data_IF_041105017837
#
_entry.id   IF_041105017837
#
_cell.length_a   1.000
_cell.length_b   1.000
_cell.length_c   1.000
_cell.angle_alpha   90.00
_cell.angle_beta   90.00
_cell.angle_gamma   90.00
#
_symmetry.space_group_name_H-M   'P 1'
#
loop_
_entity.id
_entity.type
_entity.pdbx_description
1 polymer ?
#
# COMPACT_ATOMS: atom_id res chain seq x y z
N UNK A 1 21.50 -5.72 20.60
CA UNK A 1 20.43 -5.81 19.80
C UNK A 1 20.69 -5.51 18.46
N UNK A 2 19.93 -6.08 17.91
CA UNK A 2 19.68 -5.72 16.16
C UNK A 2 18.71 -4.74 15.83
N UNK A 3 18.79 -3.30 15.67
CA UNK A 3 17.79 -2.71 14.81
C UNK A 3 17.82 -3.16 13.71
N UNK A 4 17.01 -3.83 13.10
CA UNK A 4 16.88 -3.91 11.56
C UNK A 4 15.89 -3.02 11.05
N UNK A 5 16.55 -2.49 10.13
CA UNK A 5 15.99 -1.23 9.21
C UNK A 5 14.76 -2.10 8.18
N UNK A 6 13.66 -1.56 8.86
CA UNK A 6 12.46 -2.31 8.28
C UNK A 6 12.36 -2.48 6.68
N UNK A 7 12.94 -1.59 6.18
CA UNK A 7 12.86 -1.35 4.48
C UNK A 7 13.91 -2.61 3.93
N UNK A 8 15.16 -2.86 4.46
CA UNK A 8 16.26 -3.86 4.32
C UNK A 8 15.76 -5.30 4.73
N UNK A 9 14.34 -5.28 5.95
CA UNK A 9 13.89 -6.07 5.88
C UNK A 9 13.05 -7.01 5.17
N UNK A 10 12.16 -5.95 4.64
CA UNK A 10 11.14 -6.26 3.66
C UNK A 10 11.94 -6.60 2.35
N UNK A 11 12.75 -5.55 1.73
CA UNK A 11 13.65 -5.98 0.61
C UNK A 11 13.79 -7.59 0.71
N UNK A 12 14.55 -8.37 1.73
CA UNK A 12 14.96 -9.35 1.79
C UNK A 12 14.16 -10.50 1.55
N UNK A 13 12.68 -9.91 2.02
CA UNK A 13 11.63 -11.35 1.87
C UNK A 13 10.92 -11.16 0.63
N UNK A 14 10.93 -9.92 -0.06
CA UNK A 14 10.61 -10.01 -1.38
C UNK A 14 11.71 -10.93 -1.95
N UNK A 15 13.09 -10.22 -1.99
CA UNK A 15 14.12 -10.91 -2.84
C UNK A 15 13.91 -12.42 -3.16
N UNK A 16 13.57 -13.52 -1.67
CA UNK A 16 13.39 -14.42 -1.30
C UNK A 16 12.10 -15.18 -1.40
N UNK A 17 11.36 -14.48 -1.96
CA UNK A 17 9.91 -14.77 -1.98
C UNK A 17 9.34 -15.26 -0.75
N UNK A 18 9.55 -14.66 0.70
CA UNK A 18 9.30 -14.84 1.45
C UNK A 18 7.72 -13.47 1.98
N UNK A 19 7.61 -12.81 1.12
CA UNK A 19 6.68 -12.05 1.65
C UNK A 19 5.55 -12.45 1.94
N UNK A 20 4.60 -12.04 2.37
CA UNK A 20 3.42 -12.77 2.52
C UNK A 20 2.58 -11.80 3.84
N UNK A 21 1.08 -12.59 3.82
CA UNK A 21 -0.11 -11.97 4.54
C UNK A 21 0.36 -11.00 6.04
N UNK A 22 1.43 -11.68 6.18
CA UNK A 22 1.59 -11.25 8.20
C UNK A 22 2.81 -10.02 7.93
N UNK A 23 2.76 -9.86 6.54
CA UNK A 23 4.17 -8.86 6.57
C UNK A 23 3.11 -7.18 5.92
N UNK A 24 1.84 -7.46 5.85
CA UNK A 24 0.91 -6.41 5.23
C UNK A 24 1.13 -5.19 6.11
N UNK A 25 0.68 -5.31 7.54
CA UNK A 25 0.55 -3.70 8.47
C UNK A 25 2.25 -3.67 8.66
N UNK A 26 3.52 -4.29 8.55
CA UNK A 26 4.75 -3.99 8.73
C UNK A 26 4.79 -2.62 7.22
N UNK A 27 4.65 -3.53 5.73
CA UNK A 27 4.44 -2.74 4.56
C UNK A 27 3.77 -1.30 4.59
N UNK A 28 2.90 -1.51 5.21
CA UNK A 28 1.69 -0.09 5.36
C UNK A 28 2.53 0.84 6.62
N UNK A 29 3.08 0.48 7.32
CA UNK A 29 3.70 1.39 8.42
C UNK A 29 5.35 1.76 7.26
N UNK A 30 5.70 1.30 6.75
CA UNK A 30 6.86 1.72 6.28
C UNK A 30 6.43 2.46 5.10
N UNK A 31 5.06 2.14 4.36
CA UNK A 31 4.35 2.89 2.87
C UNK A 31 4.52 4.48 3.66
N UNK A 32 3.73 4.65 4.79
CA UNK A 32 3.51 5.76 5.55
C UNK A 32 4.75 6.68 5.83
N UNK A 33 5.16 5.94 6.15
CA UNK A 33 6.75 6.50 7.23
C UNK A 33 7.51 7.26 5.56
N UNK A 34 7.42 5.92 4.34
CA UNK A 34 8.73 6.60 2.93
C UNK A 34 7.33 7.87 2.23
N UNK A 35 6.35 7.97 2.41
CA UNK A 35 4.97 8.72 2.34
C UNK A 35 5.53 10.14 2.65
N UNK A 36 5.70 9.99 4.25
CA UNK A 36 6.39 11.29 5.21
C UNK A 36 7.81 11.88 4.34
N UNK A 37 8.75 10.91 4.38
CA UNK A 37 9.93 11.33 3.76
C UNK A 37 10.36 11.55 2.58
N UNK A 38 9.99 10.90 1.77
CA UNK A 38 10.36 11.15 0.27
C UNK A 38 10.04 12.20 -0.24
N UNK A 39 10.78 12.82 -1.03
CA UNK A 39 10.02 13.98 -1.92
C UNK A 39 9.43 13.90 -3.18
N UNK A 40 9.89 12.08 -3.65
CA UNK A 40 9.03 12.11 -4.65
C UNK A 40 7.72 12.18 -4.33
N UNK A 41 7.37 10.97 -3.17
CA UNK A 41 6.48 10.54 -2.63
C UNK A 41 5.18 11.97 -1.98
N UNK A 42 5.81 13.04 -1.67
CA UNK A 42 5.49 14.21 -1.08
C UNK A 42 4.89 14.96 -2.61
N UNK A 43 5.35 15.13 -3.44
CA UNK A 43 5.21 15.55 -4.72
C UNK A 43 3.93 14.81 -5.27
N UNK A 44 4.00 13.45 -5.60
CA UNK A 44 2.85 12.72 -6.02
C UNK A 44 1.21 12.97 -5.52
N UNK A 45 1.33 13.80 -3.90
CA UNK A 45 0.44 13.35 -3.23
C UNK A 45 0.05 15.10 -2.86
N UNK A 46 0.76 16.17 -3.50
CA UNK A 46 0.15 17.21 -3.55
C UNK A 46 -0.85 17.84 -4.22
N UNK A 47 -1.91 18.31 -3.01
CA UNK A 47 -3.33 19.29 -2.91
C UNK A 47 -3.96 16.95 -3.32
N UNK A 48 -3.40 16.47 -2.73
CA UNK A 48 -4.28 14.85 -3.26
C UNK A 48 -4.61 14.42 -1.82
N UNK A 49 -6.30 15.17 -1.34
CA UNK A 49 -6.50 14.23 0.27
C UNK A 49 -7.28 13.15 0.02
N UNK A 50 -6.62 12.04 0.60
CA UNK A 50 -8.31 10.89 0.38
C UNK A 50 -7.71 9.99 1.84
N UNK A 51 -8.92 9.01 1.90
CA UNK A 51 -9.08 8.56 2.80
C UNK A 51 -8.89 7.18 2.26
N UNK A 52 -8.21 6.18 2.76
CA UNK A 52 -8.49 4.97 1.81
C UNK A 52 -8.30 3.56 2.92
N UNK A 53 -9.48 3.02 2.10
CA UNK A 53 -9.85 1.43 2.80
C UNK A 53 -9.55 0.43 2.47
N UNK A 54 -8.31 -0.11 2.39
CA UNK A 54 -7.58 -1.63 1.82
C UNK A 54 -8.95 -3.09 2.81
N UNK A 55 -9.77 -3.39 2.13
CA UNK A 55 -10.49 -3.92 2.41
C UNK A 55 -9.50 -5.64 1.84
N UNK A 56 -9.58 -6.21 2.99
CA UNK A 56 -8.58 -7.49 2.73
C UNK A 56 -9.51 -8.86 3.02
N UNK A 57 -9.56 -9.58 2.42
CA UNK A 57 -10.15 -11.04 2.69
C UNK A 57 -9.63 -12.08 3.22
N UNK A 58 -9.15 -12.60 3.91
CA UNK A 58 -8.04 -13.40 4.43
C UNK A 58 -7.29 -12.78 6.19
N UNK A 59 -7.78 -11.66 6.48
CA UNK A 59 -6.75 -10.95 7.54
C UNK A 59 -7.68 -9.50 7.83
N UNK A 60 -7.13 -9.05 8.62
CA UNK A 60 -7.56 -7.74 9.26
C UNK A 60 -7.50 -6.75 7.91
N UNK A 61 -8.61 -6.15 7.76
CA UNK A 61 -8.42 -4.83 6.54
C UNK A 61 -7.94 -3.48 7.89
N UNK A 62 -7.38 -2.88 6.64
CA UNK A 62 -6.42 -1.49 7.14
C UNK A 62 -6.65 -0.27 6.32
N UNK A 63 -6.24 0.69 6.76
CA UNK A 63 -6.58 1.78 6.46
C UNK A 63 -5.35 3.15 6.37
N UNK A 64 -5.19 3.68 5.27
CA UNK A 64 -4.27 4.91 5.00
C UNK A 64 -4.91 6.12 4.97
N UNK A 65 -4.98 7.18 5.50
CA UNK A 65 -4.99 8.67 5.14
C UNK A 65 -4.31 9.47 4.69
N UNK A 66 -4.25 10.32 3.90
CA UNK A 66 -2.99 10.74 3.10
C UNK A 66 -4.04 12.80 3.03
N UNK A 67 -3.35 12.94 3.96
CA UNK A 67 -3.97 14.50 4.16
C UNK A 67 -2.94 15.59 4.35
N UNK A 68 -2.91 16.68 3.39
CA UNK A 68 -1.55 18.22 3.32
C UNK A 68 -0.32 17.03 3.40
N UNK A 69 -0.55 15.85 3.00
CA UNK A 69 1.22 15.28 2.52
C UNK A 69 1.68 14.43 3.84
N UNK A 70 1.08 14.48 4.62
CA UNK A 70 0.55 13.31 5.71
C UNK A 70 0.34 11.90 5.72
N UNK A 71 0.78 10.94 5.57
CA UNK A 71 0.35 9.92 5.96
C UNK A 71 0.50 9.22 6.63
N UNK A 72 -0.62 8.52 7.10
CA UNK A 72 -1.22 7.55 8.55
C UNK A 72 -1.57 5.92 8.15
N UNK A 73 -2.00 5.35 8.61
CA UNK A 73 -2.31 3.78 8.78
C UNK A 73 -2.55 3.56 10.26
N UNK A 74 -3.68 2.89 9.58
CA UNK A 74 -3.89 1.57 11.24
C UNK A 74 -4.76 0.83 10.43
N UNK A 75 -5.19 -0.17 12.07
CA UNK A 75 -6.23 -1.57 11.71
C UNK A 75 -7.72 -1.12 11.42
N UNK A 76 -8.09 -1.54 10.77
CA UNK A 76 -9.63 -1.66 10.72
C UNK A 76 -10.02 -0.67 9.35
N UNK A 77 -11.51 -0.17 9.36
CA UNK A 77 -12.10 0.47 8.06
C UNK A 77 -12.74 1.75 8.90
N UNK A 78 -12.39 2.58 7.62
CA UNK A 78 -12.91 4.15 8.36
C UNK A 78 -14.00 4.32 7.71
N UNK A 79 -15.53 5.13 8.96
CA UNK A 79 -16.36 5.31 7.64
C UNK A 79 -16.86 5.96 6.53
N UNK A 80 -15.86 7.11 6.70
CA UNK A 80 -15.44 8.39 5.53
C UNK A 80 -14.85 8.20 4.89
N UNK A 81 -14.25 7.14 4.17
CA UNK A 81 -13.54 6.86 2.88
C UNK A 81 -13.85 7.15 1.83
N UNK A 82 -13.15 7.62 1.08
CA UNK A 82 -13.28 8.59 -0.47
C UNK A 82 -12.83 6.80 -1.04
N UNK A 83 -12.06 6.58 -1.03
CA UNK A 83 -11.86 5.32 -2.12
C UNK A 83 -11.11 4.08 -1.26
N UNK A 84 -12.25 2.46 -1.58
CA UNK A 84 -12.08 1.67 -1.10
C UNK A 84 -11.44 0.58 -2.26
N UNK A 85 -10.20 -0.23 -1.82
CA UNK A 85 -9.91 -1.28 -2.80
C UNK A 85 -10.22 -1.99 -1.82
N UNK A 86 -10.68 -3.56 -2.60
CA UNK A 86 -11.08 -4.49 -1.79
C UNK A 86 -10.46 -5.60 -2.56
N UNK A 87 -9.54 -6.87 -2.01
CA UNK A 87 -8.98 -8.29 -2.44
C UNK A 87 -8.61 -8.73 -1.46
N UNK A 88 -8.00 -10.36 -2.00
CA UNK A 88 -8.03 -11.29 -1.20
C UNK A 88 -6.31 -10.70 -0.53
N UNK A 89 -6.20 -11.68 0.63
CA UNK A 89 -4.79 -11.26 1.48
C UNK A 89 -3.76 -11.68 0.81
N UNK A 90 -4.16 -12.62 -0.20
CA UNK A 90 -3.09 -13.19 -0.70
C UNK A 90 -2.82 -12.41 -2.38
N UNK A 91 -3.49 -11.49 -2.81
CA UNK A 91 -3.49 -11.25 -3.82
C UNK A 91 -2.65 -9.61 -3.50
N UNK A 92 -3.26 -9.00 -2.20
CA UNK A 92 -2.93 -7.94 -1.83
C UNK A 92 -0.99 -8.12 -1.66
N UNK A 93 -0.73 -9.44 -1.05
CA UNK A 93 0.50 -9.51 -0.44
C UNK A 93 1.55 -9.16 -1.99
N UNK A 94 0.75 -10.16 -2.51
CA UNK A 94 1.83 -10.06 -4.14
C UNK A 94 1.75 -8.78 -4.54
N UNK A 95 0.36 -7.74 -4.68
CA UNK A 95 0.64 -6.26 -5.22
C UNK A 95 1.48 -5.68 -4.68
N UNK A 96 1.85 -5.60 -3.43
CA UNK A 96 2.52 -5.28 -2.48
C UNK A 96 3.88 -5.28 -2.65
N UNK A 97 4.37 -6.63 -3.11
CA UNK A 97 5.76 -7.22 -3.66
C UNK A 97 6.18 -7.12 -4.55
N UNK A 98 5.15 -6.94 -5.59
CA UNK A 98 5.66 -6.51 -6.91
C UNK A 98 5.31 -7.53 -8.01
N UNK A 99 4.74 -8.77 -7.20
CA UNK A 99 4.21 -9.94 -7.87
C UNK A 99 3.51 -9.85 -8.41
N UNK A 100 2.17 -9.36 -8.78
CA UNK A 100 0.95 -8.45 -9.50
C UNK A 100 0.97 -7.37 -9.38
N UNK A 101 0.65 -7.03 -10.55
CA UNK A 101 0.22 -5.38 -11.49
C UNK A 101 -1.23 -5.42 -10.90
N UNK A 102 -0.96 -3.88 -9.78
CA UNK A 102 -2.69 -3.81 -9.68
C UNK A 102 -3.96 -3.78 -10.62
N UNK A 103 -3.12 -3.51 -11.86
CA UNK A 103 -4.09 -2.84 -12.85
C UNK A 103 -4.36 -4.59 -13.24
N UNK A 104 -3.51 -5.72 -13.51
CA UNK A 104 -3.93 -6.26 -13.94
C UNK A 104 -4.96 -7.08 -12.97
N UNK A 105 -4.68 -6.70 -11.79
CA UNK A 105 -5.82 -7.54 -10.78
C UNK A 105 -6.93 -6.83 -10.57
N UNK A 106 -7.26 -5.30 -11.16
CA UNK A 106 -8.11 -4.46 -11.16
C UNK A 106 -8.86 -5.47 -12.29
N UNK A 107 -8.47 -5.90 -13.82
CA UNK A 107 -9.29 -6.26 -15.11
C UNK A 107 -9.80 -7.38 -15.00
N UNK A 108 -9.10 -8.16 -13.69
CA UNK A 108 -9.37 -9.83 -13.71
C UNK A 108 -10.34 -9.93 -12.88
N UNK A 109 -10.73 -8.94 -11.95
CA UNK A 109 -11.88 -8.92 -11.02
C UNK A 109 -11.37 -8.99 -9.87
N UNK A 110 -9.88 -9.25 -9.65
CA UNK A 110 -9.17 -9.98 -8.70
C UNK A 110 -9.39 -8.80 -7.37
N UNK A 111 -9.13 -7.03 -7.75
CA UNK A 111 -9.20 -6.09 -7.35
C UNK A 111 -10.43 -5.41 -7.64
N UNK A 112 -11.15 -4.99 -6.48
CA UNK A 112 -12.12 -4.40 -6.74
C UNK A 112 -12.19 -2.41 -6.37
N UNK A 113 -12.61 -1.71 -6.61
CA UNK A 113 -12.51 -0.61 -6.13
C UNK A 113 -13.58 0.29 -6.45
N UNK A 114 -14.15 1.02 -5.25
CA UNK A 114 -14.86 1.78 -5.01
C UNK A 114 -14.67 3.25 -4.48
N UNK A 115 -15.24 4.48 -5.55
CA UNK A 115 -14.48 5.49 -5.61
C UNK A 115 -13.77 5.85 -7.14
N UNK A 116 -13.37 6.72 -7.25
CA UNK A 116 -12.67 7.46 -8.35
C UNK A 116 -11.58 6.56 -8.71
N UNK A 117 -11.96 5.79 -10.35
CA UNK A 117 -10.75 5.13 -10.80
C UNK A 117 -9.20 5.75 -11.13
N UNK A 118 -9.24 7.50 -11.42
CA UNK A 118 -7.94 7.86 -11.13
C UNK A 118 -7.29 7.64 -10.00
N UNK A 119 -8.14 7.75 -8.83
CA UNK A 119 -7.61 7.76 -7.50
C UNK A 119 -6.73 6.40 -7.09
N UNK A 120 -7.25 5.26 -7.78
CA UNK A 120 -6.67 3.91 -7.58
C UNK A 120 -5.62 3.81 -8.33
N UNK A 121 -5.41 4.64 -9.66
CA UNK A 121 -4.40 4.67 -10.75
C UNK A 121 -3.14 5.07 -9.28
N UNK A 122 -3.64 6.42 -9.17
CA UNK A 122 -2.80 7.28 -7.92
C UNK A 122 -2.14 6.34 -6.68
N UNK A 123 -3.15 5.47 -6.32
CA UNK A 123 -2.32 4.71 -5.81
C UNK A 123 -1.22 3.85 -5.83
N UNK A 124 -1.67 2.78 -6.78
CA UNK A 124 -0.77 2.20 -7.74
C UNK A 124 0.42 2.35 -8.14
N UNK A 125 0.48 4.14 -8.33
CA UNK A 125 1.85 4.81 -8.71
C UNK A 125 2.47 4.88 -7.19
N UNK A 126 2.01 5.13 -6.75
CA UNK A 126 2.80 5.40 -5.05
C UNK A 126 3.40 4.22 -4.70
N UNK A 127 2.57 2.68 -4.68
CA UNK A 127 3.20 1.57 -4.25
C UNK A 127 4.38 1.21 -5.24
N UNK A 128 4.74 1.95 -6.86
CA UNK A 128 5.12 1.21 -7.54
C UNK A 128 6.75 2.70 -7.31
N UNK A 129 6.67 3.55 -6.99
CA UNK A 129 8.07 4.50 -5.92
C UNK A 129 8.02 4.23 -4.68
N UNK A 130 7.11 3.15 -3.85
CA UNK A 130 8.14 2.55 -2.81
C UNK A 130 8.38 1.55 -2.75
N UNK A 131 8.42 0.46 -4.25
CA UNK A 131 8.71 -0.80 -4.33
C UNK A 131 10.33 -0.08 -5.04
N UNK A 132 10.23 0.71 -5.67
CA UNK A 132 11.68 1.81 -6.17
C UNK A 132 12.36 1.82 -4.86
N UNK A 133 12.17 2.28 -3.82
CA UNK A 133 12.72 2.85 -2.65
C UNK A 133 13.20 1.46 -1.96
N UNK A 134 12.28 0.68 -1.81
CA UNK A 134 12.57 -0.63 -0.99
C UNK A 134 13.68 -1.63 -2.15
N UNK A 135 13.86 -1.11 -3.28
CA UNK A 135 14.40 -1.90 -4.03
C UNK A 135 14.43 -3.27 -4.65
N UNK A 136 12.98 -3.49 -4.99
CA UNK A 136 12.92 -4.72 -5.67
C UNK A 136 11.93 -4.79 -7.12
#
# INVERSE_FOLDING_TARGET
MINQDPKATLNEKIEEGEFDIADIPAYLTLFCEMGNDVEELQEEVEGWDRRINFVLEGTNSHWITIEDGRFATGEGILDDANLVLKLDAVNAAQVFAGDMDAKAAYMSGALKVEGELPDAVKMQTLIEIVGEEIEY
#
